data_IF_066234024178
#
_entry.id   IF_066234024178
#
_cell.length_a   1.000
_cell.length_b   1.000
_cell.length_c   1.000
_cell.angle_alpha   90.00
_cell.angle_beta   90.00
_cell.angle_gamma   90.00
#
_symmetry.space_group_name_H-M   'P 1'
#
loop_
_entity.id
_entity.type
_entity.pdbx_description
1 polymer ?
#
# COMPACT_ATOMS: atom_id res chain seq x y z
N UNK A 1 0.58 -39.36 41.03
CA UNK A 1 0.23 -37.93 41.30
C UNK A 1 -1.24 -37.87 40.29
N UNK A 2 -1.89 -37.03 40.41
CA UNK A 2 -2.61 -35.95 39.67
C UNK A 2 -2.27 -34.78 39.91
N UNK A 3 -2.15 -34.10 39.19
CA UNK A 3 -3.06 -32.29 38.90
C UNK A 3 -3.47 -32.21 37.69
N UNK A 4 -5.06 -32.03 37.55
CA UNK A 4 -5.45 -31.59 36.56
C UNK A 4 -5.66 -30.17 36.53
N UNK A 5 -5.59 -29.06 35.69
CA UNK A 5 -6.10 -28.03 35.79
C UNK A 5 -6.65 -27.80 34.19
N UNK A 6 -8.18 -26.98 34.61
CA UNK A 6 -9.37 -26.74 33.92
C UNK A 6 -9.36 -25.19 34.19
N UNK A 7 -9.44 -24.18 33.64
CA UNK A 7 -10.54 -23.22 33.38
C UNK A 7 -10.40 -22.67 32.46
N UNK A 8 -11.36 -22.07 31.66
CA UNK A 8 -11.56 -20.75 31.09
C UNK A 8 -12.11 -19.64 31.00
N UNK A 9 -12.16 -18.33 31.09
CA UNK A 9 -12.48 -17.12 31.46
C UNK A 9 -12.51 -15.98 30.23
N UNK A 10 -13.75 -16.09 29.81
CA UNK A 10 -14.49 -14.55 28.56
C UNK A 10 -14.41 -13.49 29.65
N UNK A 11 -13.76 -12.29 29.66
CA UNK A 11 -14.08 -11.55 30.55
C UNK A 11 -15.04 -10.23 29.52
N UNK A 12 -16.26 -10.53 30.19
CA UNK A 12 -17.21 -9.58 28.97
C UNK A 12 -17.97 -8.35 30.41
N UNK A 13 -17.42 -7.51 29.97
CA UNK A 13 -17.55 -5.48 30.84
C UNK A 13 -18.49 -5.71 30.52
N UNK A 14 -20.04 -5.80 31.72
CA UNK A 14 -21.24 -5.72 32.08
C UNK A 14 -21.18 -3.96 32.02
N UNK A 15 -21.80 -2.85 31.23
CA UNK A 15 -22.01 -1.87 31.56
C UNK A 15 -23.38 -1.57 32.75
N UNK A 16 -22.87 -0.88 33.76
CA UNK A 16 -24.04 -1.36 34.79
C UNK A 16 -24.42 0.42 34.93
N UNK A 17 -25.71 0.75 34.48
CA UNK A 17 -26.35 2.11 34.91
C UNK A 17 -26.88 2.27 35.70
N UNK A 18 -26.57 3.27 36.86
CA UNK A 18 -26.89 3.53 38.11
C UNK A 18 -28.68 4.19 38.32
N UNK A 19 -29.35 3.73 38.71
CA UNK A 19 -30.48 5.15 38.45
C UNK A 19 -31.12 4.72 40.34
N UNK A 20 -31.25 5.66 40.64
CA UNK A 20 -32.00 5.58 42.11
C UNK A 20 -33.31 6.40 41.77
N UNK A 21 -34.23 5.90 43.20
CA UNK A 21 -35.71 6.83 43.27
C UNK A 21 -35.40 7.82 44.12
N UNK A 22 -36.59 8.47 44.55
CA UNK A 22 -37.86 8.38 45.05
C UNK A 22 -38.87 9.99 44.69
N UNK A 23 -39.77 10.19 44.53
CA UNK A 23 -40.92 9.96 44.73
C UNK A 23 -42.28 11.02 44.36
N UNK A 24 -43.05 10.61 43.84
CA UNK A 24 -44.70 10.69 44.03
C UNK A 24 -45.10 12.22 43.46
N UNK A 25 -46.09 11.86 42.26
CA UNK A 25 -47.24 12.14 42.18
C UNK A 25 -47.36 14.45 41.99
N UNK A 26 -47.94 14.53 40.86
CA UNK A 26 -49.30 16.05 40.57
C UNK A 26 -49.58 15.73 38.80
N UNK A 27 -50.61 16.64 39.28
CA UNK A 27 -51.66 16.44 37.87
C UNK A 27 -51.87 17.99 36.97
N UNK A 28 -52.23 17.66 35.59
CA UNK A 28 -52.52 18.84 35.09
C UNK A 28 -50.97 19.98 34.40
N UNK A 29 -50.77 19.86 33.57
CA UNK A 29 -51.53 20.16 32.03
C UNK A 29 -51.21 20.71 30.79
N UNK A 30 -52.17 21.00 29.70
CA UNK A 30 -51.49 20.66 28.22
C UNK A 30 -50.27 21.43 28.10
N UNK A 31 -49.72 21.75 26.68
CA UNK A 31 -50.00 22.02 25.54
C UNK A 31 -48.88 21.75 24.20
N UNK A 32 -49.13 21.77 23.00
CA UNK A 32 -48.85 21.30 21.99
C UNK A 32 -47.83 22.06 21.42
N UNK A 33 -46.85 21.47 20.86
CA UNK A 33 -45.66 21.60 20.24
C UNK A 33 -44.91 21.04 19.07
N UNK A 34 -45.72 21.00 17.77
CA UNK A 34 -45.89 20.43 16.68
C UNK A 34 -44.29 20.47 15.59
N UNK A 35 -43.42 19.55 15.49
CA UNK A 35 -42.52 19.41 14.80
C UNK A 35 -42.51 17.91 14.35
N UNK A 36 -43.57 17.33 13.34
CA UNK A 36 -43.24 17.42 11.33
C UNK A 36 -41.77 16.99 11.39
N UNK A 37 -42.43 15.86 10.97
CA UNK A 37 -41.32 15.48 9.88
C UNK A 37 -39.26 15.05 9.36
N UNK A 38 -38.98 14.23 8.74
CA UNK A 38 -39.53 13.64 7.55
C UNK A 38 -38.63 12.11 7.80
N UNK A 39 -38.98 11.06 7.32
CA UNK A 39 -38.20 9.94 6.54
C UNK A 39 -37.97 10.57 5.69
N UNK A 40 -36.46 10.55 5.38
CA UNK A 40 -35.46 10.65 4.56
C UNK A 40 -34.80 9.59 4.19
N UNK A 41 -35.21 8.89 3.17
CA UNK A 41 -34.19 8.15 2.77
C UNK A 41 -32.90 8.79 1.86
N UNK A 42 -32.33 9.74 2.36
CA UNK A 42 -30.98 10.18 1.62
C UNK A 42 -29.51 9.80 1.33
N UNK A 43 -29.55 9.48 0.32
CA UNK A 43 -27.70 8.94 -0.25
C UNK A 43 -27.17 9.84 0.34
N UNK A 44 -26.78 9.38 1.34
CA UNK A 44 -24.83 9.44 1.97
C UNK A 44 -24.41 8.89 0.69
N UNK A 45 -24.56 9.27 -0.85
CA UNK A 45 -23.30 9.35 -1.81
C UNK A 45 -22.14 9.37 -1.19
N UNK A 46 -21.69 8.61 -0.33
CA UNK A 46 -20.10 7.99 -0.35
C UNK A 46 -19.54 8.62 -1.45
N UNK A 47 -18.83 9.47 -1.95
CA UNK A 47 -18.03 9.54 -3.29
C UNK A 47 -17.39 8.01 -3.32
N UNK A 48 -17.81 7.71 -4.80
CA UNK A 48 -17.45 5.99 -4.39
C UNK A 48 -16.36 5.69 -3.98
N UNK A 49 -16.04 4.94 -3.03
CA UNK A 49 -15.12 4.44 -2.02
C UNK A 49 -14.49 3.32 -2.83
N UNK A 50 -13.52 3.80 -3.68
CA UNK A 50 -12.41 2.81 -4.15
C UNK A 50 -11.93 2.05 -3.77
N UNK A 51 -12.52 0.47 -3.46
CA UNK A 51 -12.00 -0.56 -3.04
C UNK A 51 -10.80 -0.98 -3.32
N UNK A 52 -9.72 -0.41 -2.91
CA UNK A 52 -8.91 -1.26 -3.14
C UNK A 52 -7.80 -2.28 -2.60
N UNK A 53 -7.35 -3.67 -2.76
CA UNK A 53 -7.12 -4.68 -2.30
C UNK A 53 -5.88 -4.55 -1.54
N UNK A 54 -5.61 -5.52 -0.41
CA UNK A 54 -4.15 -5.38 0.32
C UNK A 54 -3.22 -4.91 -0.24
N UNK A 55 -2.81 -5.79 -1.72
CA UNK A 55 -2.12 -6.13 -2.70
C UNK A 55 -1.57 -5.01 -2.98
N UNK A 56 -2.65 -4.23 -4.31
CA UNK A 56 -2.25 -2.90 -4.85
C UNK A 56 -1.99 -2.09 -3.57
N UNK A 57 -2.61 -1.56 -2.37
CA UNK A 57 -1.89 -0.84 -0.95
C UNK A 57 -0.82 -1.25 -0.89
N UNK A 58 -0.18 -2.41 -1.04
CA UNK A 58 1.46 -2.46 -1.13
C UNK A 58 2.43 -2.41 -1.93
N UNK A 59 2.13 -2.22 -3.55
CA UNK A 59 2.35 -1.77 -4.41
C UNK A 59 2.34 0.00 -4.33
N UNK A 60 1.74 0.33 -3.80
CA UNK A 60 1.58 1.45 -4.11
C UNK A 60 2.68 1.78 -2.58
N UNK A 61 2.81 1.66 -1.88
CA UNK A 61 3.52 1.92 -1.07
C UNK A 61 4.77 1.67 -0.75
N UNK A 62 5.24 0.51 -1.92
CA UNK A 62 6.47 0.75 -2.30
C UNK A 62 6.55 1.93 -3.68
N UNK A 63 6.01 1.88 -4.40
CA UNK A 63 6.09 3.35 -5.37
C UNK A 63 6.76 4.07 -4.64
N UNK A 64 5.17 4.50 -4.11
CA UNK A 64 5.71 6.17 -3.22
C UNK A 64 7.25 5.83 -2.05
N UNK A 65 7.81 4.64 -2.12
CA UNK A 65 8.74 4.97 -0.89
C UNK A 65 10.20 4.88 -2.55
N UNK A 66 9.60 4.26 -3.25
CA UNK A 66 11.00 4.19 -4.47
C UNK A 66 10.80 5.58 -5.19
N UNK A 67 9.60 6.21 -5.20
CA UNK A 67 9.73 7.82 -6.06
C UNK A 67 8.95 8.50 -5.05
N UNK A 68 9.94 9.52 -4.10
CA UNK A 68 9.50 9.83 -3.43
C UNK A 68 8.72 11.31 -3.47
N UNK A 69 9.05 11.50 -4.94
CA UNK A 69 8.20 12.83 -5.74
C UNK A 69 6.92 12.82 -6.16
N UNK A 70 6.53 11.28 -5.85
CA UNK A 70 4.75 11.35 -5.80
C UNK A 70 4.21 10.73 -4.70
N UNK A 71 4.76 11.40 -3.58
CA UNK A 71 3.85 11.19 -1.97
C UNK A 71 3.18 12.29 -1.63
N UNK A 72 3.78 13.80 -2.22
CA UNK A 72 3.27 15.20 -2.15
C UNK A 72 2.13 15.22 -3.41
N UNK A 73 1.69 14.10 -4.42
CA UNK A 73 1.34 14.58 -5.65
C UNK A 73 -0.30 14.15 -5.84
N UNK A 74 -1.35 14.82 -6.50
CA UNK A 74 -2.05 14.01 -6.99
C UNK A 74 -1.60 13.18 -7.83
N UNK A 75 -2.43 11.81 -8.36
CA UNK A 75 -2.08 11.01 -9.08
C UNK A 75 -2.70 11.47 -10.26
N UNK A 76 -1.64 11.89 -11.42
CA UNK A 76 -1.71 12.13 -12.50
C UNK A 76 -2.78 11.51 -13.52
N UNK A 77 -3.83 12.19 -14.48
CA UNK A 77 -4.49 12.01 -15.33
C UNK A 77 -4.41 10.82 -16.54
N UNK A 78 -5.07 9.62 -16.33
CA UNK A 78 -4.33 8.39 -17.05
C UNK A 78 -2.87 7.26 -16.61
N UNK A 79 -2.87 7.77 -15.53
CA UNK A 79 -1.39 7.27 -14.42
C UNK A 79 -1.88 5.77 -14.46
N UNK A 80 -1.21 4.66 -14.56
CA UNK A 80 -1.24 3.22 -14.32
C UNK A 80 -0.17 3.02 -13.53
N UNK A 81 0.08 2.00 -12.43
CA UNK A 81 1.30 1.21 -12.16
C UNK A 81 1.15 -0.02 -12.43
N UNK A 82 1.90 -0.26 -13.21
CA UNK A 82 2.23 -1.59 -14.08
C UNK A 82 3.05 -3.02 -12.94
N UNK A 83 2.47 -4.16 -12.89
CA UNK A 83 3.18 -4.76 -12.00
C UNK A 83 3.99 -5.76 -12.91
N UNK A 84 5.35 -6.23 -13.10
CA UNK A 84 5.61 -7.52 -13.65
C UNK A 84 6.99 -8.03 -12.63
N UNK A 85 6.78 -9.51 -12.38
CA UNK A 85 7.87 -10.16 -11.88
C UNK A 85 8.63 -10.10 -13.13
N UNK A 86 10.01 -9.97 -12.54
CA UNK A 86 11.55 -9.56 -13.06
C UNK A 86 12.51 -10.83 -12.35
N UNK A 87 11.90 -11.93 -11.30
CA UNK A 87 12.77 -12.40 -10.90
C UNK A 87 13.62 -13.61 -11.81
N UNK A 88 15.22 -13.25 -11.56
CA UNK A 88 16.04 -14.15 -12.38
C UNK A 88 16.13 -13.74 -13.72
N UNK A 89 15.43 -12.84 -14.05
CA UNK A 89 16.00 -11.59 -15.35
C UNK A 89 17.04 -10.94 -15.16
N UNK A 90 17.51 -11.03 -16.52
CA UNK A 90 18.80 -10.39 -16.58
C UNK A 90 18.30 -8.77 -16.35
N UNK A 91 19.53 -7.95 -15.79
CA UNK A 91 18.80 -6.35 -15.48
C UNK A 91 18.69 -5.79 -16.88
N UNK A 92 20.01 -5.82 -17.40
CA UNK A 92 20.05 -5.71 -19.18
C UNK A 92 19.42 -6.56 -20.12
N UNK A 93 18.22 -6.55 -20.28
CA UNK A 93 17.82 -7.68 -21.16
C UNK A 93 18.02 -7.56 -22.72
N UNK A 94 18.91 -6.12 -23.01
CA UNK A 94 19.45 -6.35 -24.23
C UNK A 94 20.61 -7.22 -24.33
N UNK A 95 22.04 -7.73 -23.44
CA UNK A 95 22.75 -8.31 -22.98
C UNK A 95 22.34 -9.55 -21.81
N UNK A 96 21.45 -10.41 -21.97
CA UNK A 96 20.98 -11.32 -20.46
C UNK A 96 21.96 -12.29 -20.88
N UNK A 97 23.22 -12.91 -21.50
CA UNK A 97 24.19 -13.80 -20.88
C UNK A 97 25.35 -12.77 -20.26
N UNK A 98 25.70 -11.78 -20.43
CA UNK A 98 26.72 -10.44 -20.25
C UNK A 98 25.84 -9.53 -19.51
N UNK A 99 24.75 -10.38 -18.09
CA UNK A 99 24.11 -9.04 -17.38
C UNK A 99 24.39 -9.75 -16.24
N UNK A 100 24.22 -9.24 -14.76
CA UNK A 100 23.79 -9.77 -13.44
C UNK A 100 21.97 -10.19 -13.62
N UNK A 101 21.52 -11.00 -12.42
CA UNK A 101 20.53 -11.26 -12.65
C UNK A 101 19.30 -11.47 -11.39
N UNK A 102 18.41 -10.66 -11.65
CA UNK A 102 17.40 -9.82 -10.39
C UNK A 102 17.27 -11.12 -9.26
N UNK A 103 17.15 -10.89 -8.28
CA UNK A 103 16.72 -11.82 -7.42
C UNK A 103 15.63 -12.71 -7.48
N UNK A 104 15.14 -13.59 -6.96
CA UNK A 104 13.94 -14.50 -7.02
C UNK A 104 12.98 -13.87 -6.23
N UNK A 105 11.67 -12.88 -6.52
CA UNK A 105 10.86 -12.51 -5.78
C UNK A 105 10.71 -11.05 -5.76
N UNK A 106 11.63 -10.43 -7.27
CA UNK A 106 11.97 -9.17 -7.54
C UNK A 106 10.97 -9.09 -8.62
N UNK A 107 10.50 -7.83 -8.08
CA UNK A 107 9.26 -7.19 -9.33
C UNK A 107 9.86 -5.68 -9.67
N UNK A 108 9.19 -5.50 -10.81
CA UNK A 108 9.14 -4.65 -11.70
C UNK A 108 7.61 -3.71 -11.15
N UNK A 109 7.79 -1.95 -10.99
CA UNK A 109 6.50 -1.54 -11.39
C UNK A 109 7.25 -0.27 -12.19
N UNK A 110 5.83 0.05 -13.24
CA UNK A 110 6.32 0.67 -14.45
C UNK A 110 4.96 1.51 -14.14
N UNK A 111 5.00 2.80 -14.52
CA UNK A 111 4.47 3.94 -14.35
C UNK A 111 3.69 3.92 -16.14
N UNK A 112 2.44 4.32 -16.32
CA UNK A 112 2.12 4.06 -17.52
C UNK A 112 2.68 4.64 -18.96
N UNK A 113 3.33 6.03 -18.85
CA UNK A 113 4.43 6.53 -19.29
C UNK A 113 5.61 6.04 -19.10
N UNK A 114 6.76 6.30 -19.89
CA UNK A 114 8.30 6.61 -19.23
C UNK A 114 8.51 7.17 -18.76
N UNK A 115 7.98 8.59 -18.58
CA UNK A 115 8.57 9.55 -17.78
C UNK A 115 7.60 9.61 -16.46
N UNK A 116 6.89 9.02 -15.97
CA UNK A 116 6.23 8.28 -14.94
C UNK A 116 7.56 7.82 -13.83
N UNK A 117 8.35 7.44 -14.89
CA UNK A 117 9.22 6.44 -13.96
C UNK A 117 9.21 5.11 -13.66
N UNK A 118 9.98 4.06 -12.94
CA UNK A 118 9.78 3.11 -12.14
C UNK A 118 10.63 2.27 -11.03
N UNK A 119 10.10 1.33 -10.40
CA UNK A 119 10.46 0.71 -8.88
C UNK A 119 11.14 0.12 -9.49
N UNK A 120 12.21 -0.82 -9.09
CA UNK A 120 12.61 -2.66 -9.39
C UNK A 120 13.09 -2.82 -7.75
N UNK A 121 12.37 -3.92 -7.45
CA UNK A 121 12.51 -3.97 -5.92
C UNK A 121 12.38 -5.46 -5.95
N UNK A 122 12.87 -5.97 -4.33
CA UNK A 122 12.31 -7.10 -3.73
C UNK A 122 11.97 -6.88 -2.51
N UNK A 123 10.87 -7.46 -1.59
CA UNK A 123 10.68 -7.46 -0.52
C UNK A 123 11.79 -8.51 0.46
N UNK A 124 12.31 -7.83 2.02
CA UNK A 124 13.08 -8.37 2.71
C UNK A 124 12.56 -9.87 3.39
N UNK A 125 10.91 -9.54 3.47
CA UNK A 125 10.67 -10.20 4.68
C UNK A 125 10.44 -9.86 6.34
N UNK A 126 11.22 -8.60 6.24
CA UNK A 126 11.49 -8.29 8.18
C UNK A 126 10.18 -6.27 7.63
N UNK A 127 10.04 -6.10 7.44
CA UNK A 127 9.22 -5.42 6.92
C UNK A 127 9.28 -4.26 5.38
N UNK A 128 11.28 -4.03 5.69
CA UNK A 128 11.83 -3.76 4.57
C UNK A 128 11.59 -4.05 3.00
N UNK A 129 11.96 -3.18 1.65
CA UNK A 129 12.53 -3.26 0.42
C UNK A 129 13.91 -3.24 0.22
N UNK A 130 14.18 -4.08 -0.53
CA UNK A 130 15.60 -3.56 -1.46
C UNK A 130 14.92 -3.26 -2.87
N UNK A 131 15.22 -1.96 -2.84
CA UNK A 131 15.29 -1.23 -4.25
C UNK A 131 16.74 -1.28 -4.96
N UNK A 132 16.32 -1.61 -6.30
CA UNK A 132 17.61 -2.05 -7.48
C UNK A 132 17.37 -0.59 -8.00
N UNK A 133 18.93 -0.01 -8.52
CA UNK A 133 18.98 1.34 -8.91
C UNK A 133 19.03 1.23 -10.42
N UNK A 134 18.29 0.27 -11.35
CA UNK A 134 18.58 0.15 -12.65
C UNK A 134 18.01 1.25 -13.83
N UNK A 135 18.68 1.14 -14.49
CA UNK A 135 18.51 1.98 -15.33
C UNK A 135 16.72 1.86 -16.31
N UNK A 136 16.17 2.48 -16.91
CA UNK A 136 14.98 2.08 -17.36
C UNK A 136 15.11 1.96 -19.16
N UNK A 137 16.30 2.46 -19.34
CA UNK A 137 17.20 2.05 -20.80
C UNK A 137 18.44 2.01 -20.42
N UNK A 138 19.02 0.96 -20.96
CA UNK A 138 20.17 0.53 -21.09
C UNK A 138 21.02 1.31 -22.35
N UNK A 139 20.96 2.98 -22.35
CA UNK A 139 21.57 3.70 -23.84
C UNK A 139 23.14 4.22 -23.79
N UNK A 140 23.66 3.52 -25.29
CA UNK A 140 25.03 4.07 -25.07
C UNK A 140 25.92 2.91 -25.45
N UNK A 141 27.04 3.49 -26.10
CA UNK A 141 27.45 1.94 -26.86
C UNK A 141 28.60 1.27 -25.35
N UNK A 142 28.99 1.66 -24.48
CA UNK A 142 29.42 0.73 -23.26
C UNK A 142 28.70 0.08 -23.02
N UNK A 143 27.16 -0.19 -22.85
CA UNK A 143 26.23 -0.97 -22.65
C UNK A 143 25.68 -2.27 -23.99
N UNK A 144 26.69 -2.02 -24.72
CA UNK A 144 26.81 -3.20 -25.78
C UNK A 144 28.14 -4.03 -25.51
N UNK A 145 28.67 -3.45 -24.46
CA UNK A 145 30.57 -4.27 -23.97
C UNK A 145 29.95 -5.55 -22.50
N UNK A 146 30.45 -6.40 -23.32
CA UNK A 146 29.76 -7.61 -22.19
C UNK A 146 30.88 -7.53 -20.96
N UNK A 147 32.14 -6.46 -20.74
CA UNK A 147 32.59 -6.57 -19.57
C UNK A 147 32.15 -5.53 -18.98
N UNK A 148 32.05 -4.36 -19.49
CA UNK A 148 31.16 -3.24 -18.56
C UNK A 148 29.50 -3.63 -18.28
N UNK A 149 28.82 -4.04 -19.25
CA UNK A 149 27.49 -3.93 -19.04
C UNK A 149 27.52 -5.49 -17.47
N UNK A 150 28.48 -6.45 -17.33
CA UNK A 150 28.43 -7.39 -16.76
C UNK A 150 28.62 -6.70 -15.47
N UNK A 151 29.89 -5.92 -15.23
CA UNK A 151 30.17 -5.22 -14.06
C UNK A 151 29.27 -4.18 -13.62
N UNK A 152 28.69 -3.28 -14.48
CA UNK A 152 27.98 -2.03 -13.82
C UNK A 152 26.35 -2.76 -13.40
N UNK A 153 25.65 -4.16 -14.04
CA UNK A 153 24.50 -4.86 -13.90
C UNK A 153 24.80 -5.31 -12.65
N UNK A 154 26.44 -5.57 -12.04
CA UNK A 154 26.23 -6.51 -10.97
C UNK A 154 26.56 -5.47 -9.64
N UNK A 155 26.85 -4.35 -9.75
CA UNK A 155 26.94 -3.18 -9.09
C UNK A 155 25.24 -2.68 -8.72
N UNK A 156 24.37 -3.22 -9.70
CA UNK A 156 23.10 -2.75 -9.51
C UNK A 156 22.34 -3.53 -8.34
N UNK A 157 22.78 -5.03 -8.57
CA UNK A 157 22.18 -5.80 -7.71
C UNK A 157 22.78 -6.41 -6.45
N UNK A 158 24.50 -5.68 -6.56
CA UNK A 158 25.02 -5.60 -5.00
C UNK A 158 25.16 -4.88 -3.98
N UNK A 159 24.41 -3.43 -4.79
CA UNK A 159 24.39 -2.36 -3.76
C UNK A 159 22.74 -1.68 -3.78
N UNK A 160 21.60 -2.28 -3.73
CA UNK A 160 20.39 -2.02 -3.32
C UNK A 160 20.34 -1.28 -2.08
N UNK A 161 19.09 0.39 -2.51
CA UNK A 161 18.72 0.80 -1.33
C UNK A 161 18.01 0.23 -0.49
N UNK A 162 18.28 -0.05 0.89
CA UNK A 162 17.42 -0.94 1.46
C UNK A 162 16.29 0.66 2.40
N UNK A 163 15.50 0.04 1.86
CA UNK A 163 14.00 1.38 3.11
C UNK A 163 13.02 0.75 2.92
N UNK A 164 12.38 1.66 4.22
CA UNK A 164 10.75 1.10 4.42
C UNK A 164 9.89 1.18 3.34
N UNK A 165 8.73 0.54 2.82
CA UNK A 165 7.70 0.97 2.49
C UNK A 165 7.07 2.21 2.51
N UNK A 166 6.50 3.26 1.96
CA UNK A 166 5.66 4.22 2.47
C UNK A 166 4.50 4.11 3.09
N UNK A 167 4.45 4.54 4.34
CA UNK A 167 3.69 4.76 5.77
C UNK A 167 3.18 5.93 5.84
N UNK A 168 3.09 7.10 5.20
CA UNK A 168 2.23 8.30 5.72
C UNK A 168 0.65 8.05 4.55
N UNK A 169 0.33 9.20 4.58
CA UNK A 169 -1.29 9.26 4.23
C UNK A 169 -2.14 8.66 3.58
N UNK A 170 -3.37 7.59 4.30
CA UNK A 170 -3.98 6.78 3.64
C UNK A 170 -4.62 6.47 2.58
N UNK A 171 -4.89 8.22 2.44
CA UNK A 171 -5.56 8.35 0.85
C UNK A 171 -4.79 8.78 0.10
N UNK A 172 -3.92 9.14 -0.05
CA UNK A 172 -2.46 9.05 -1.02
C UNK A 172 -2.25 7.53 -1.20
N UNK A 173 -2.09 6.75 -0.84
CA UNK A 173 -2.03 5.47 -0.50
C UNK A 173 -2.82 4.71 -0.87
N UNK A 174 -4.07 5.13 -0.93
CA UNK A 174 -5.50 4.65 -1.88
C UNK A 174 -5.62 4.95 -3.04
N UNK A 175 -5.34 5.85 -3.46
CA UNK A 175 -5.42 6.84 -4.78
C UNK A 175 -4.43 6.38 -5.38
N UNK A 176 -3.06 6.23 -5.47
CA UNK A 176 -2.11 5.60 -5.89
C UNK A 176 -2.09 3.58 -6.27
N UNK A 177 -2.74 3.10 -5.33
CA UNK A 177 -3.29 1.93 -5.00
C UNK A 177 -5.13 1.63 -5.78
N UNK A 178 -5.38 2.59 -6.67
CA UNK A 178 -6.45 2.40 -7.24
C UNK A 178 -5.69 2.36 -8.66
N UNK A 179 -4.74 2.77 -9.14
CA UNK A 179 -3.94 2.74 -10.30
C UNK A 179 -3.45 1.52 -11.27
N UNK A 180 -3.36 0.72 -9.67
CA UNK A 180 -2.13 -0.58 -9.51
C UNK A 180 -2.84 -1.85 -10.98
N UNK A 181 -2.48 -2.39 -11.74
CA UNK A 181 -3.00 -3.17 -12.30
C UNK A 181 -2.25 -4.75 -12.22
#
# INVERSE_FOLDING_TARGET
MMFKYVAAGVLASTLVVTASGQDEKGEKTSDNGNLLQAVTQGNVVEAGAVTTTAYQKEIAKVWLAGLPDYQNKNVPNGFEINVKDVSGQAVNPNMPDASAKYPQGTKALYGSASIDGHVVYKENGDGTISVYDSPMHFSGPDWARADYNKTETQKIIDNPKVVTPYNGDEATISAYASTVK
#
